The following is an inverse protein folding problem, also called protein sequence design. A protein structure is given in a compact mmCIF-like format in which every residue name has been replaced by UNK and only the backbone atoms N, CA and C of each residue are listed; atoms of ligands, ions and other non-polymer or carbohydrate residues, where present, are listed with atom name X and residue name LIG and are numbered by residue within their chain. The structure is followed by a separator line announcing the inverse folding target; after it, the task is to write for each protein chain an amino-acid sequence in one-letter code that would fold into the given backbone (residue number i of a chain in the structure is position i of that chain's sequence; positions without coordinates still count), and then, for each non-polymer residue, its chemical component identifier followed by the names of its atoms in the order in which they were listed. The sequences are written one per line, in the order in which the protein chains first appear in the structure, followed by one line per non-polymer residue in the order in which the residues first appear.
data_IF_727735585135
#
_entry.id   IF_727735585135
#
_cell.length_a   1.000
_cell.length_b   1.000
_cell.length_c   1.000
_cell.angle_alpha   90.00
_cell.angle_beta   90.00
_cell.angle_gamma   90.00
#
_symmetry.space_group_name_H-M   'P 1'
#
loop_
_entity.id
_entity.type
_entity.pdbx_description
1 polymer ?
#
# COMPACT_ATOMS: atom_id res chain seq x y z
N UNK A 1 5.14 -23.58 4.43
CA UNK A 1 3.98 -22.34 4.56
C UNK A 1 4.80 -20.89 5.60
N UNK A 2 5.72 -19.89 5.25
CA UNK A 2 6.25 -19.16 6.48
C UNK A 2 5.26 -18.13 6.96
N UNK A 3 5.52 -17.70 7.81
CA UNK A 3 5.00 -16.60 8.26
C UNK A 3 5.38 -14.94 7.64
N UNK A 4 4.75 -14.16 6.90
CA UNK A 4 5.32 -13.18 6.31
C UNK A 4 5.49 -12.09 7.54
N UNK A 5 6.74 -11.67 7.38
CA UNK A 5 7.03 -10.49 8.53
C UNK A 5 7.14 -9.41 7.34
N UNK A 6 6.68 -8.33 7.86
CA UNK A 6 6.06 -6.74 6.93
C UNK A 6 6.94 -5.64 7.51
N UNK A 7 8.15 -5.31 7.05
CA UNK A 7 8.78 -4.07 7.71
C UNK A 7 8.17 -2.73 7.79
N UNK A 8 7.78 -2.04 8.48
CA UNK A 8 7.15 -0.83 8.16
C UNK A 8 8.54 0.50 7.38
N UNK A 9 8.27 0.82 6.67
CA UNK A 9 9.16 2.32 5.84
C UNK A 9 9.00 3.18 6.35
N UNK A 10 9.56 3.34 7.87
CA UNK A 10 8.05 4.85 8.62
C UNK A 10 9.54 5.94 8.56
N UNK A 11 9.93 6.38 6.80
CA UNK A 11 11.18 7.19 6.31
C UNK A 11 10.60 8.81 5.90
N UNK A 12 10.52 9.77 6.11
CA UNK A 12 10.12 10.79 5.70
C UNK A 12 10.80 11.48 4.37
N UNK A 13 11.33 9.92 3.62
CA UNK A 13 12.41 10.60 1.94
C UNK A 13 12.84 9.40 1.39
N UNK A 14 12.39 10.11 -0.16
CA UNK A 14 12.91 8.13 -0.53
C UNK A 14 14.13 8.48 -0.39
N UNK A 15 15.24 9.40 -0.42
CA UNK A 15 16.79 8.82 -0.37
C UNK A 15 16.84 7.48 0.93
N UNK A 16 15.96 8.26 2.24
CA UNK A 16 15.97 7.47 3.74
C UNK A 16 15.61 6.01 2.94
N UNK A 17 14.78 5.87 2.33
CA UNK A 17 13.97 4.74 2.08
C UNK A 17 14.88 3.71 1.33
N UNK A 18 14.83 3.92 0.13
CA UNK A 18 16.11 3.35 -0.81
C UNK A 18 17.72 3.16 -0.27
N UNK A 19 18.23 3.53 0.59
CA UNK A 19 19.14 3.34 1.53
C UNK A 19 19.16 2.14 2.30
N UNK A 20 18.00 2.13 2.92
CA UNK A 20 17.71 0.88 3.83
C UNK A 20 17.13 -0.23 3.37
N UNK A 21 16.49 -0.15 2.33
CA UNK A 21 16.27 -1.47 0.77
C UNK A 21 17.38 -1.60 0.56
N UNK A 22 18.53 -0.26 -0.08
CA UNK A 22 19.68 -1.15 -0.71
C UNK A 22 20.28 -2.50 0.49
N UNK A 23 20.31 -2.66 1.48
CA UNK A 23 21.20 -3.68 2.31
C UNK A 23 19.92 -5.31 1.95
N UNK A 24 18.92 -4.57 1.12
CA UNK A 24 18.28 -6.25 0.89
C UNK A 24 18.50 -6.86 -0.55
N UNK A 25 19.86 -7.71 -0.78
CA UNK A 25 20.45 -7.95 -1.75
C UNK A 25 19.81 -9.29 -2.24
N UNK A 26 19.70 -9.67 -1.76
CA UNK A 26 18.83 -11.27 -2.29
C UNK A 26 17.82 -11.66 -1.86
N UNK A 27 17.27 -11.12 -0.91
CA UNK A 27 16.01 -11.04 -0.08
C UNK A 27 14.85 -10.02 -0.25
N UNK A 28 13.80 -9.78 -0.53
CA UNK A 28 12.55 -8.69 -1.01
C UNK A 28 11.87 -9.08 0.22
N UNK A 29 11.94 -8.83 1.35
CA UNK A 29 10.90 -8.38 2.34
C UNK A 29 9.47 -7.83 1.71
N UNK A 30 9.19 -8.08 2.49
CA UNK A 30 7.26 -7.44 2.29
C UNK A 30 7.56 -6.17 3.29
N UNK A 31 7.36 -4.81 2.80
CA UNK A 31 6.93 -3.74 3.13
C UNK A 31 5.80 -2.47 2.98
N UNK A 32 5.76 -2.20 4.39
CA UNK A 32 4.66 -1.17 4.70
C UNK A 32 4.60 0.19 4.06
N UNK A 33 4.32 0.73 3.32
CA UNK A 33 4.18 2.20 3.15
C UNK A 33 3.26 2.61 3.94
N UNK A 34 3.59 3.83 4.91
CA UNK A 34 2.22 4.44 5.37
C UNK A 34 2.07 5.66 4.83
N UNK A 35 0.98 6.77 5.62
CA UNK A 35 0.95 7.64 5.28
C UNK A 35 2.27 8.84 4.71
N UNK A 36 3.35 8.47 6.21
CA UNK A 36 3.73 9.80 6.52
C UNK A 36 5.17 9.84 4.44
N UNK A 37 5.65 8.62 4.51
CA UNK A 37 6.14 8.05 3.02
C UNK A 37 5.73 8.38 1.80
N UNK A 38 4.01 7.81 2.22
CA UNK A 38 3.28 7.69 0.78
C UNK A 38 3.03 9.82 0.18
N UNK A 39 2.71 10.07 1.25
CA UNK A 39 2.37 11.52 1.35
C UNK A 39 3.48 12.79 1.12
N UNK A 40 4.99 12.24 1.46
CA UNK A 40 6.00 13.04 1.19
C UNK A 40 6.32 13.44 -0.26
N UNK A 41 6.38 11.69 -0.91
CA UNK A 41 6.86 11.11 -2.38
C UNK A 41 6.02 10.63 -3.16
N UNK A 42 4.75 10.66 -2.67
CA UNK A 42 3.79 10.44 -3.81
C UNK A 42 3.77 9.28 -4.23
N UNK A 43 2.84 8.40 -5.51
CA UNK A 43 3.14 7.26 -6.23
C UNK A 43 4.17 6.78 -6.64
N UNK A 44 5.35 7.27 -6.84
CA UNK A 44 6.36 6.99 -7.34
C UNK A 44 7.16 6.30 -7.15
N UNK A 45 7.22 6.42 -5.11
CA UNK A 45 7.90 5.85 -4.22
C UNK A 45 7.42 4.24 -4.46
N UNK A 46 5.96 4.04 -4.43
CA UNK A 46 5.26 2.49 -4.65
C UNK A 46 5.82 1.65 -5.32
N UNK A 47 5.98 3.11 -6.62
CA UNK A 47 6.26 2.30 -8.16
C UNK A 47 7.81 2.15 -8.04
N UNK A 48 8.74 2.83 -7.85
CA UNK A 48 10.08 2.38 -7.77
C UNK A 48 10.37 1.20 -6.75
N UNK A 49 9.68 0.80 -5.32
CA UNK A 49 9.95 -0.40 -4.58
C UNK A 49 9.05 -1.62 -5.17
N UNK A 50 8.29 -1.68 -5.90
CA UNK A 50 7.56 -2.29 -6.56
C UNK A 50 8.22 -3.07 -7.41
N UNK A 51 9.37 -2.01 -8.20
CA UNK A 51 10.38 -2.33 -9.57
C UNK A 51 11.47 -3.29 -9.01
N UNK A 52 11.76 -2.86 -7.29
CA UNK A 52 12.62 -3.35 -7.11
C UNK A 52 12.53 -5.17 -6.41
N UNK A 53 11.33 -5.37 -6.89
CA UNK A 53 10.86 -6.62 -6.39
C UNK A 53 9.93 -7.05 -4.98
N UNK A 54 9.99 -5.88 -4.48
CA UNK A 54 9.27 -6.39 -2.76
C UNK A 54 7.73 -6.15 -3.17
N UNK A 55 6.89 -7.18 -2.01
CA UNK A 55 5.78 -6.93 -1.93
C UNK A 55 5.24 -5.52 -0.89
N UNK A 56 4.30 -5.14 -1.17
CA UNK A 56 3.66 -3.58 -0.69
C UNK A 56 2.24 -3.32 -0.10
N UNK A 57 2.18 -3.11 1.22
CA UNK A 57 1.11 -3.22 1.92
C UNK A 57 1.31 -1.64 1.89
N UNK A 58 0.29 -1.07 1.50
CA UNK A 58 0.17 0.48 1.45
C UNK A 58 -1.10 0.87 2.36
N UNK A 59 -0.41 1.59 3.64
CA UNK A 59 -1.29 1.55 4.72
C UNK A 59 -1.76 3.04 5.01
N UNK A 60 -2.60 3.42 3.87
CA UNK A 60 -3.67 4.85 4.25
C UNK A 60 -4.64 4.71 4.92
N UNK A 61 -5.47 3.83 5.42
CA UNK A 61 -6.22 3.75 5.98
C UNK A 61 -7.52 4.83 5.58
N UNK A 62 -7.94 4.62 4.66
CA UNK A 62 -9.24 4.82 3.75
C UNK A 62 -10.31 4.91 4.83
N UNK A 63 -10.78 6.45 4.48
CA UNK A 63 -12.20 6.49 5.51
C UNK A 63 -12.89 7.47 5.04
N UNK A 64 -13.54 7.69 4.62
CA UNK A 64 -14.32 8.87 3.34
C UNK A 64 -16.04 7.95 2.69
N UNK A 65 -16.47 8.71 2.37
CA UNK A 65 -17.56 8.05 1.71
C UNK A 65 -18.04 7.30 0.98
N UNK A 66 -18.74 6.44 0.38
CA UNK A 66 -18.43 4.59 -0.21
C UNK A 66 -18.26 5.20 -1.41
N UNK A 67 -18.09 6.24 -2.21
CA UNK A 67 -18.13 6.47 -3.38
C UNK A 67 -16.33 7.14 -3.48
N UNK A 68 -16.08 7.36 -2.20
CA UNK A 68 -15.01 8.21 -3.17
C UNK A 68 -13.72 7.26 -2.28
N UNK A 69 -14.15 6.05 -1.31
CA UNK A 69 -13.66 5.31 -1.28
C UNK A 69 -13.47 4.22 -2.68
N UNK A 70 -14.43 3.99 -3.31
CA UNK A 70 -14.78 2.89 -4.20
C UNK A 70 -13.42 3.66 -5.24
N UNK A 71 -13.63 4.79 -5.55
CA UNK A 71 -12.75 4.87 -6.53
C UNK A 71 -10.88 5.57 -6.11
N UNK A 72 -10.79 5.73 -4.71
CA UNK A 72 -9.46 5.58 -4.43
C UNK A 72 -9.09 4.28 -4.36
N UNK A 73 -10.19 3.61 -4.15
CA UNK A 73 -9.93 1.68 -4.53
C UNK A 73 -8.93 2.07 -5.44
N UNK A 74 -9.67 1.50 -6.39
CA UNK A 74 -9.59 1.72 -8.09
C UNK A 74 -8.40 2.03 -8.51
N UNK A 75 -7.87 3.81 -7.85
CA UNK A 75 -6.98 4.18 -8.19
C UNK A 75 -5.46 3.44 -7.70
N UNK A 76 -5.65 3.15 -6.45
CA UNK A 76 -4.63 2.14 -5.72
C UNK A 76 -4.49 0.61 -6.22
N UNK A 77 -5.18 0.44 -7.19
CA UNK A 77 -5.55 -0.92 -7.69
C UNK A 77 -4.13 -0.69 -8.69
N UNK A 78 -4.39 0.27 -9.39
CA UNK A 78 -3.37 0.61 -10.57
C UNK A 78 -2.28 0.60 -10.26
N UNK A 79 -1.78 1.12 -9.44
CA UNK A 79 -0.19 0.78 -8.78
C UNK A 79 0.12 -0.32 -8.40
N UNK A 80 -0.52 -1.44 -8.25
CA UNK A 80 -0.09 -2.98 -8.63
C UNK A 80 0.61 -3.31 -6.89
N UNK A 81 -0.34 -2.63 -5.81
CA UNK A 81 0.15 -3.03 -4.38
C UNK A 81 0.00 -4.03 -3.69
N UNK A 82 0.27 -5.14 -3.28
CA UNK A 82 -0.14 -6.44 -2.83
C UNK A 82 -1.38 -6.44 -1.56
N UNK A 83 -1.23 -5.32 -0.82
CA UNK A 83 -2.39 -5.24 0.09
C UNK A 83 -2.89 -3.69 0.45
N UNK A 84 -4.04 -3.69 0.85
CA UNK A 84 -4.54 -2.08 0.99
C UNK A 84 -5.39 -2.06 2.29
N UNK A 85 -5.65 -1.12 3.08
CA UNK A 85 -6.37 -1.32 4.54
C UNK A 85 -7.43 -0.16 4.10
N UNK A 86 -8.19 0.00 5.09
CA UNK A 86 -9.10 1.19 5.52
C UNK A 86 -9.70 1.11 6.78
N UNK A 87 -10.26 2.33 7.07
CA UNK A 87 -11.05 1.94 8.63
C UNK A 87 -11.79 2.00 8.70
N UNK A 88 -12.43 0.56 9.89
CA UNK A 88 -13.35 -0.37 10.26
C UNK A 88 -14.57 0.47 9.87
N UNK A 89 -14.62 1.62 11.31
CA UNK A 89 -15.62 2.59 11.35
C UNK A 89 -16.06 3.37 10.41
N UNK A 90 -15.82 2.90 9.22
CA UNK A 90 -16.56 3.59 7.92
C UNK A 90 -17.57 3.37 7.73
N UNK A 91 -18.45 2.30 7.99
CA UNK A 91 -19.63 1.93 8.05
C UNK A 91 -19.30 0.52 6.94
N UNK A 92 -19.87 -0.56 6.66
CA UNK A 92 -20.28 -1.45 5.80
C UNK A 92 -20.73 -1.07 4.32
N UNK A 93 -21.27 0.14 4.00
CA UNK A 93 -21.52 0.62 2.85
C UNK A 93 -20.11 1.43 2.38
N UNK A 94 -19.08 1.78 2.78
CA UNK A 94 -17.59 2.17 2.65
C UNK A 94 -17.24 0.81 2.06
N UNK A 95 -16.73 -0.04 3.85
CA UNK A 95 -16.00 -1.35 2.74
C UNK A 95 -16.66 -1.77 1.94
N UNK A 96 -18.05 -2.40 1.18
CA UNK A 96 -18.22 -2.40 0.56
C UNK A 96 -18.26 -1.70 -0.85
N UNK A 97 -18.00 -1.25 -0.71
CA UNK A 97 -17.59 0.35 -2.08
C UNK A 97 -16.19 -0.04 -2.23
N UNK A 98 -15.22 -0.52 -1.16
CA UNK A 98 -13.94 -0.48 -1.15
C UNK A 98 -13.73 -1.88 -2.28
N UNK A 99 -14.42 -3.09 -1.83
CA UNK A 99 -14.21 -4.43 -2.58
C UNK A 99 -14.71 -3.78 -3.78
N UNK A 100 -15.51 -3.31 -4.12
CA UNK A 100 -15.70 -3.30 -5.48
C UNK A 100 -15.00 -2.20 -6.40
N UNK A 101 -14.56 -1.41 -5.73
CA UNK A 101 -13.27 -0.28 -6.49
C UNK A 101 -12.19 -1.65 -6.99
N UNK A 102 -11.91 -3.03 -5.67
CA UNK A 102 -10.74 -3.33 -6.07
C UNK A 102 -11.20 -5.00 -6.96
N UNK A 103 -12.15 -5.19 -7.60
CA UNK A 103 -12.83 -5.73 -8.09
C UNK A 103 -12.24 -6.63 -9.26
N UNK A 104 -11.38 -5.96 -10.06
CA UNK A 104 -10.45 -6.64 -10.87
C UNK A 104 -9.23 -6.84 -10.69
N UNK A 105 -8.67 -6.91 -9.47
CA UNK A 105 -7.00 -6.83 -8.78
C UNK A 105 -6.84 -8.10 -7.68
N UNK A 106 -5.72 -8.29 -8.09
CA UNK A 106 -5.41 -9.27 -6.95
C UNK A 106 -4.74 -8.98 -5.57
N UNK A 107 -5.55 -7.52 -5.17
CA UNK A 107 -5.04 -6.60 -3.76
C UNK A 107 -5.86 -6.97 -2.76
N UNK A 108 -4.98 -7.62 -1.53
CA UNK A 108 -5.65 -7.58 -0.42
C UNK A 108 -6.03 -6.89 0.33
N UNK A 109 -7.36 -6.51 1.17
CA UNK A 109 -7.29 -5.31 1.98
C UNK A 109 -7.44 -6.19 3.19
#
# INVERSE_FOLDING_TARGET
MGKDVIIALDFDSREKTLAFLDQFTDRKPFVKIGMELFYAEGPSIVREIKARGHKIFLDLKLHDIPNTVKKAMAVLSALDVDMVNLHAAGTRAMMTAALEGLTLSLIHI
#
